data_IF_940865644015
#
_entry.id   IF_940865644015
#
_cell.length_a   1.000
_cell.length_b   1.000
_cell.length_c   1.000
_cell.angle_alpha   90.00
_cell.angle_beta   90.00
_cell.angle_gamma   90.00
#
_symmetry.space_group_name_H-M   'P 1'
#
loop_
_entity.id
_entity.type
_entity.pdbx_description
1 polymer ?
#
# COMPACT_ATOMS: atom_id res chain seq x y z
N UNK A 1 11.65 -1.48 23.71
CA UNK A 1 12.04 -2.11 22.41
C UNK A 1 10.94 -1.11 21.07
N UNK A 2 11.94 -0.99 20.00
CA UNK A 2 10.70 -0.11 19.21
C UNK A 2 9.30 -1.18 18.44
N UNK A 3 8.91 -0.32 18.58
CA UNK A 3 7.22 -1.05 18.41
C UNK A 3 7.77 -1.93 17.23
N UNK A 4 8.26 -1.66 15.64
CA UNK A 4 7.80 -2.55 14.64
C UNK A 4 8.97 -3.99 15.15
N UNK A 5 9.68 -4.15 15.82
CA UNK A 5 10.27 -5.23 16.01
C UNK A 5 9.22 -6.34 16.59
N UNK A 6 8.63 -6.17 17.25
CA UNK A 6 7.75 -6.99 18.01
C UNK A 6 6.38 -7.56 16.91
N UNK A 7 6.22 -6.73 16.10
CA UNK A 7 5.51 -7.02 14.82
C UNK A 7 5.78 -7.64 13.78
N UNK A 8 6.93 -7.77 13.88
CA UNK A 8 7.98 -8.85 12.83
C UNK A 8 7.85 -10.04 13.38
N UNK A 9 8.01 -10.33 14.70
CA UNK A 9 7.89 -11.60 15.53
C UNK A 9 7.01 -11.81 15.53
N UNK A 10 6.03 -11.71 15.91
CA UNK A 10 4.80 -12.02 15.40
C UNK A 10 4.22 -12.33 14.23
N UNK A 11 4.85 -11.95 13.12
CA UNK A 11 4.58 -12.07 12.04
C UNK A 11 5.91 -13.42 11.44
N UNK A 12 6.73 -13.80 11.89
CA UNK A 12 7.34 -14.99 11.96
C UNK A 12 6.70 -15.92 12.70
N UNK A 13 6.47 -15.66 13.60
CA UNK A 13 5.73 -17.32 14.44
C UNK A 13 4.38 -17.43 13.51
N UNK A 14 3.83 -16.47 12.96
CA UNK A 14 2.79 -16.88 12.56
C UNK A 14 2.57 -17.69 11.24
N UNK A 15 3.40 -17.52 10.03
CA UNK A 15 4.12 -17.58 8.98
C UNK A 15 4.61 -18.79 9.23
N UNK A 16 5.19 -19.73 10.52
CA UNK A 16 6.35 -20.67 10.34
C UNK A 16 5.53 -22.02 10.06
N UNK A 17 4.29 -22.16 10.76
CA UNK A 17 3.22 -23.39 10.11
C UNK A 17 3.41 -23.77 8.47
N UNK A 18 4.04 -22.50 7.68
CA UNK A 18 3.76 -22.50 6.12
C UNK A 18 5.23 -22.90 5.39
N UNK A 19 6.26 -22.96 6.59
CA UNK A 19 7.33 -22.50 5.65
C UNK A 19 7.54 -23.55 4.37
N UNK A 20 7.44 -24.88 4.52
CA UNK A 20 7.46 -25.77 3.42
C UNK A 20 6.44 -25.42 1.97
N UNK A 21 5.53 -23.99 2.19
CA UNK A 21 4.03 -23.73 1.13
C UNK A 21 4.67 -22.57 0.62
N UNK A 22 5.74 -21.78 1.61
CA UNK A 22 6.33 -19.72 1.03
C UNK A 22 7.08 -19.86 -0.17
N UNK A 23 6.93 -19.46 -1.63
CA UNK A 23 7.78 -18.82 -2.29
C UNK A 23 7.78 -17.78 -1.97
N UNK A 24 9.24 -17.27 -1.54
CA UNK A 24 9.43 -16.33 -1.44
C UNK A 24 9.85 -15.41 -3.15
N UNK A 25 10.37 -14.08 -3.07
CA UNK A 25 10.77 -13.21 -4.19
C UNK A 25 11.31 -12.23 -3.38
N UNK A 26 12.22 -11.51 -5.00
CA UNK A 26 13.02 -10.26 -4.53
C UNK A 26 12.40 -9.29 -4.10
N UNK A 27 12.61 -8.25 -2.95
CA UNK A 27 12.16 -7.39 -2.47
C UNK A 27 12.46 -5.99 -3.03
N UNK A 28 13.82 -6.16 -3.56
CA UNK A 28 14.59 -4.77 -3.84
C UNK A 28 14.10 -4.20 -5.36
N UNK A 29 12.88 -4.70 -6.03
CA UNK A 29 12.43 -4.73 -7.71
C UNK A 29 11.50 -4.93 -7.38
N UNK A 30 10.75 -4.39 -8.57
CA UNK A 30 9.43 -5.47 -9.08
C UNK A 30 9.72 -7.18 -9.12
N UNK A 31 8.53 -7.88 -9.20
CA UNK A 31 8.75 -9.15 -9.83
C UNK A 31 7.12 -9.55 -9.98
N UNK A 32 6.86 -9.90 -10.74
CA UNK A 32 5.49 -10.61 -11.13
C UNK A 32 5.59 -11.26 -10.57
N UNK A 33 4.47 -12.43 -9.54
CA UNK A 33 4.34 -12.75 -8.67
C UNK A 33 3.45 -13.75 -8.50
N UNK A 34 1.89 -13.22 -9.79
CA UNK A 34 1.18 -14.03 -10.41
C UNK A 34 0.75 -12.98 -11.52
N UNK A 35 0.17 -13.93 -12.78
CA UNK A 35 -0.32 -13.70 -14.10
C UNK A 35 -1.00 -12.30 -13.83
N UNK A 36 -0.06 -10.91 -14.30
CA UNK A 36 -0.90 -9.32 -13.84
C UNK A 36 -0.78 -9.29 -12.79
N UNK A 37 -0.24 -9.55 -11.79
CA UNK A 37 -0.14 -9.78 -10.10
C UNK A 37 1.38 -9.14 -9.74
N UNK A 38 2.01 -7.63 -9.41
CA UNK A 38 3.55 -7.22 -9.49
C UNK A 38 3.58 -6.98 -7.92
N UNK A 39 4.63 -7.47 -7.51
CA UNK A 39 5.03 -6.99 -6.16
C UNK A 39 5.75 -5.48 -6.47
N UNK A 40 5.71 -4.65 -5.51
CA UNK A 40 6.04 -3.20 -6.06
C UNK A 40 7.16 -3.24 -4.80
N UNK A 41 8.20 -2.49 -4.89
CA UNK A 41 8.95 -2.37 -3.64
C UNK A 41 8.88 -1.21 -2.73
N UNK A 42 7.90 -1.44 -1.39
CA UNK A 42 7.89 -0.06 -0.52
C UNK A 42 8.10 -0.16 0.86
N UNK A 43 9.92 -0.29 0.98
CA UNK A 43 10.24 -0.60 2.50
C UNK A 43 10.22 0.87 3.57
N UNK A 44 10.45 0.39 4.60
CA UNK A 44 9.97 1.15 5.85
C UNK A 44 8.97 0.94 6.59
N UNK A 45 7.87 0.92 6.41
CA UNK A 45 6.86 0.04 7.56
C UNK A 45 7.67 -0.51 8.29
N UNK A 46 7.81 -1.68 7.20
CA UNK A 46 8.65 -3.07 7.19
C UNK A 46 9.96 -3.42 6.58
N UNK A 47 10.90 -3.89 6.90
CA UNK A 47 12.12 -4.04 5.53
C UNK A 47 11.77 -4.57 4.38
N UNK A 48 10.56 -5.50 4.52
CA UNK A 48 9.97 -6.23 2.69
C UNK A 48 8.62 -5.73 2.65
N UNK A 49 8.10 -4.54 3.10
CA UNK A 49 7.21 -4.00 2.65
C UNK A 49 7.18 -3.52 1.51
N UNK A 50 5.63 -4.34 0.96
CA UNK A 50 5.60 -4.66 -0.64
C UNK A 50 4.39 -3.79 -1.34
N UNK A 51 3.94 -2.95 -2.39
CA UNK A 51 2.68 -3.12 -2.90
C UNK A 51 2.30 -3.89 -3.79
N UNK A 52 1.08 -4.36 -3.98
CA UNK A 52 0.71 -5.42 -5.26
C UNK A 52 0.20 -4.58 -6.26
N UNK A 53 0.77 -4.47 -7.36
CA UNK A 53 -0.35 -3.82 -8.84
C UNK A 53 -0.95 -4.46 -9.51
N UNK A 54 -2.41 -4.65 -9.74
CA UNK A 54 -3.13 -5.81 -10.40
C UNK A 54 -3.08 -5.05 -11.68
N UNK A 55 -2.95 -5.32 -12.67
CA UNK A 55 -3.18 -4.99 -14.20
C UNK A 55 -4.27 -6.34 -15.06
N UNK A 56 -5.19 -5.58 -15.36
CA UNK A 56 -5.78 -6.53 -16.74
C UNK A 56 -5.92 -5.59 -18.21
N UNK A 57 -5.72 -5.62 -19.09
CA UNK A 57 -6.25 -5.11 -20.24
C UNK A 57 -5.74 -3.55 -19.83
N UNK A 58 -6.50 -2.58 -19.74
CA UNK A 58 -6.24 -1.15 -19.79
C UNK A 58 -6.44 -0.61 -18.25
N UNK A 59 -6.49 -2.11 -17.40
CA UNK A 59 -7.28 -1.33 -15.69
C UNK A 59 -6.13 -1.52 -15.19
N UNK A 60 -5.46 -0.94 -14.23
CA UNK A 60 -4.74 -1.24 -13.32
C UNK A 60 -4.49 -0.09 -12.04
N UNK A 61 -4.94 -1.10 -10.57
CA UNK A 61 -4.93 -1.27 -9.19
C UNK A 61 -3.85 -1.15 -8.33
N UNK A 62 -3.71 -0.59 -7.00
CA UNK A 62 -2.30 -0.84 -6.15
C UNK A 62 -3.32 -0.98 -4.70
N UNK A 63 -3.00 -2.30 -4.29
CA UNK A 63 -2.85 -2.61 -2.81
C UNK A 63 -1.76 -2.35 -2.60
N UNK A 64 -2.06 -0.81 -1.57
CA UNK A 64 -0.82 -0.27 -1.66
C UNK A 64 -0.32 -0.93 0.21
N UNK A 65 -0.83 -1.90 0.75
CA UNK A 65 -0.68 -2.31 2.44
C UNK A 65 -0.47 -0.81 3.06
N UNK A 66 0.69 -0.97 4.16
CA UNK A 66 0.93 -0.20 5.18
C UNK A 66 0.89 1.29 4.92
N UNK A 67 1.71 2.27 3.60
CA UNK A 67 1.40 3.18 3.36
C UNK A 67 1.30 4.39 3.93
N UNK A 68 -0.02 4.10 4.34
CA UNK A 68 -0.88 5.09 5.24
C UNK A 68 -1.99 4.59 5.95
N UNK A 69 -1.90 4.66 7.75
CA UNK A 69 -2.48 4.32 8.74
C UNK A 69 -3.14 5.43 9.38
N UNK A 70 -3.39 6.65 9.16
CA UNK A 70 -4.44 7.74 9.26
C UNK A 70 -3.84 8.25 8.15
N UNK A 71 -5.09 8.16 7.29
CA UNK A 71 -5.07 8.39 5.79
C UNK A 71 -5.35 10.04 5.80
N UNK A 72 -6.12 10.55 6.49
CA UNK A 72 -6.46 12.18 6.30
C UNK A 72 -4.85 12.88 6.97
N UNK A 73 -4.48 12.50 7.97
CA UNK A 73 -3.03 13.55 8.20
C UNK A 73 -2.12 13.09 7.49
N UNK A 74 -1.75 11.71 7.18
CA UNK A 74 -0.63 11.11 6.50
C UNK A 74 -0.38 11.45 4.69
N UNK A 75 -1.58 11.78 4.06
CA UNK A 75 -1.74 12.37 3.05
C UNK A 75 -1.43 13.76 2.64
N UNK A 76 -1.92 14.51 4.00
CA UNK A 76 -2.10 15.95 3.71
C UNK A 76 -0.71 16.20 4.45
N UNK A 77 0.14 15.65 5.14
CA UNK A 77 1.37 15.94 5.55
C UNK A 77 2.21 14.58 5.29
N UNK A 78 2.64 14.10 3.77
CA UNK A 78 3.23 12.75 3.91
C UNK A 78 4.91 12.64 4.23
N UNK A 79 5.26 13.60 4.32
CA UNK A 79 6.63 13.71 5.15
C UNK A 79 7.04 13.74 6.84
N UNK A 80 5.63 13.28 7.23
CA UNK A 80 5.93 13.30 8.30
C UNK A 80 6.51 11.88 9.33
N UNK A 81 6.89 11.74 9.67
CA UNK A 81 7.44 10.25 10.44
C UNK A 81 6.29 9.62 11.06
N UNK A 82 6.15 8.27 11.07
CA UNK A 82 5.13 7.54 11.80
C UNK A 82 6.39 6.22 12.13
N UNK A 83 5.30 6.54 13.57
CA UNK A 83 6.01 5.60 14.82
C UNK A 83 6.49 4.24 14.80
N UNK A 84 5.02 3.92 13.84
CA UNK A 84 5.26 2.12 13.45
C UNK A 84 6.03 1.60 12.64
N UNK A 85 6.72 2.66 11.22
CA UNK A 85 7.76 2.06 10.96
C UNK A 85 8.72 1.81 11.54
N UNK A 86 9.51 0.31 11.12
CA UNK A 86 10.67 0.21 11.20
C UNK A 86 11.85 1.22 11.14
N UNK A 87 12.05 1.52 9.70
CA UNK A 87 12.60 2.80 9.23
C UNK A 87 11.75 3.45 8.29
N UNK A 88 11.84 4.45 9.58
CA UNK A 88 11.01 5.88 9.57
C UNK A 88 11.03 7.02 8.09
N UNK A 89 12.71 7.08 7.91
CA UNK A 89 12.88 7.47 6.73
C UNK A 89 12.46 6.94 5.48
N UNK A 90 13.25 5.90 5.49
CA UNK A 90 12.48 5.12 4.30
C UNK A 90 10.42 4.88 4.46
N UNK A 91 10.33 4.87 5.01
CA UNK A 91 8.59 4.80 4.98
C UNK A 91 8.08 6.10 4.64
N UNK A 92 9.10 7.44 5.12
CA UNK A 92 8.68 8.67 4.35
C UNK A 92 8.75 8.78 2.75
N UNK A 93 9.66 8.01 2.50
CA UNK A 93 10.67 8.20 0.97
C UNK A 93 9.61 7.24 0.16
N UNK A 94 9.55 6.03 0.81
CA UNK A 94 8.31 4.76 0.18
C UNK A 94 6.55 5.90 0.08
N UNK A 95 6.43 6.36 0.75
CA UNK A 95 4.87 7.09 0.67
C UNK A 95 5.18 7.84 0.19
N UNK A 96 5.71 8.73 -0.27
CA UNK A 96 6.11 9.81 -1.20
C UNK A 96 5.89 9.27 -2.47
N UNK A 97 6.63 8.26 -3.03
CA UNK A 97 7.05 7.74 -4.22
C UNK A 97 5.74 6.89 -4.49
N UNK A 98 5.12 6.65 -3.62
CA UNK A 98 3.78 5.98 -4.32
C UNK A 98 2.86 6.78 -4.42
N UNK A 99 2.60 8.08 -3.08
CA UNK A 99 1.24 9.22 -3.04
C UNK A 99 1.61 9.89 -5.05
N UNK A 100 2.37 10.08 -4.66
CA UNK A 100 3.27 10.50 -6.10
C UNK A 100 3.14 9.87 -7.75
N UNK A 101 3.07 8.98 -6.88
CA UNK A 101 2.52 7.79 -8.46
C UNK A 101 1.39 7.94 -8.95
N UNK A 102 0.44 7.55 -7.72
CA UNK A 102 -0.89 7.61 -7.62
C UNK A 102 -2.02 8.40 -7.96
N UNK A 103 -0.94 10.16 -7.55
CA UNK A 103 -1.88 11.17 -7.44
C UNK A 103 -1.60 11.61 -9.65
N UNK A 104 -0.33 11.26 -10.24
CA UNK A 104 -0.45 11.52 -11.49
C UNK A 104 -1.26 10.46 -12.43
N UNK A 105 -0.75 9.28 -12.11
CA UNK A 105 -1.41 8.04 -12.62
C UNK A 105 -2.65 7.55 -12.68
N UNK A 106 -3.79 8.23 -11.77
CA UNK A 106 -4.74 8.54 -10.83
C UNK A 106 -5.32 6.75 -11.10
N UNK A 107 -4.42 5.91 -10.60
CA UNK A 107 -5.28 4.35 -10.39
C UNK A 107 -5.72 4.36 -9.36
N UNK A 108 -6.50 2.95 -9.33
CA UNK A 108 -7.55 3.12 -8.20
C UNK A 108 -6.51 2.39 -7.06
N UNK A 109 -7.00 2.76 -6.02
CA UNK A 109 -5.93 2.27 -4.89
C UNK A 109 -6.81 1.17 -3.90
N UNK A 110 -6.91 0.39 -3.09
CA UNK A 110 -7.03 -0.37 -1.97
C UNK A 110 -5.91 -0.45 -0.35
N UNK A 111 -6.46 -0.19 0.15
CA UNK A 111 -5.91 0.39 1.39
C UNK A 111 -6.19 -0.41 2.52
N UNK A 112 -5.85 -0.54 3.95
CA UNK A 112 -6.11 -1.57 4.71
C UNK A 112 -6.31 -0.90 5.73
N UNK A 113 -6.01 0.77 6.04
CA UNK A 113 -6.08 1.54 6.80
C UNK A 113 -7.25 2.76 6.89
N UNK A 114 -7.96 2.91 5.50
CA UNK A 114 -8.60 3.84 4.59
C UNK A 114 -9.72 3.09 5.28
N UNK A 115 -11.06 4.59 5.13
CA UNK A 115 -12.57 4.45 5.50
C UNK A 115 -13.43 3.61 4.76
N UNK A 116 -13.63 2.53 4.84
CA UNK A 116 -14.57 1.24 4.54
C UNK A 116 -15.37 2.11 3.27
N UNK A 117 -15.25 1.18 2.20
CA UNK A 117 -15.03 -0.05 1.40
C UNK A 117 -13.39 -0.28 1.81
N UNK A 118 -12.65 1.04 1.69
CA UNK A 118 -10.95 0.68 1.58
C UNK A 118 -10.46 1.32 -0.07
N UNK A 119 -11.52 1.32 -0.87
CA UNK A 119 -11.20 1.74 -2.08
C UNK A 119 -11.30 3.04 -2.67
N UNK A 120 -10.57 3.78 -2.99
CA UNK A 120 -10.49 5.28 -3.33
C UNK A 120 -9.32 5.52 -4.38
N UNK A 121 -9.05 6.54 -5.13
CA UNK A 121 -7.80 7.33 -5.72
C UNK A 121 -7.03 8.40 -4.65
N UNK A 122 -5.85 8.49 -5.04
CA UNK A 122 -4.98 9.66 -4.67
C UNK A 122 -5.26 11.19 -5.63
N UNK A 123 -5.63 12.23 -4.51
CA UNK A 123 -4.94 13.17 -5.79
C UNK A 123 -4.04 14.47 -5.20
N UNK A 124 -3.36 15.32 -6.14
CA UNK A 124 -2.55 16.17 -5.10
C UNK A 124 -3.28 17.05 -4.83
N UNK A 125 -2.69 17.44 -3.53
CA UNK A 125 -4.00 19.01 -2.98
C UNK A 125 -2.63 19.36 -2.16
N UNK A 126 -1.87 20.90 -3.07
CA UNK A 126 -1.05 21.74 -2.15
C UNK A 126 0.41 20.99 -2.30
N UNK A 127 1.04 20.79 -1.00
CA UNK A 127 1.96 20.14 -0.46
C UNK A 127 1.68 18.58 -0.55
N UNK A 128 0.51 18.43 -0.61
CA UNK A 128 -0.03 17.25 0.51
C UNK A 128 -0.51 16.14 -0.75
N UNK A 129 -1.70 15.51 -0.43
CA UNK A 129 -2.76 14.78 -1.28
C UNK A 129 -4.20 14.58 -0.21
N UNK A 130 -5.29 14.28 -1.32
CA UNK A 130 -6.13 13.92 -0.64
C UNK A 130 -6.74 12.43 -0.74
N UNK A 131 -7.50 11.61 -0.32
CA UNK A 131 -8.07 10.52 -0.69
C UNK A 131 -9.59 11.28 -1.16
N UNK A 132 -9.94 10.39 -2.12
CA UNK A 132 -11.34 10.48 -3.12
C UNK A 132 -11.60 9.26 -2.49
N UNK A 133 -12.44 9.07 -1.95
CA UNK A 133 -13.26 8.04 -1.55
C UNK A 133 -14.34 7.03 -2.53
N UNK A 134 -13.67 6.13 -3.13
CA UNK A 134 -14.79 5.46 -4.67
C UNK A 134 -15.85 5.09 -3.80
N UNK A 135 -16.95 5.79 -4.34
CA UNK A 135 -18.17 6.05 -3.57
C UNK A 135 -19.31 4.03 -4.08
N UNK A 136 -19.66 3.97 -3.21
CA UNK A 136 -20.03 2.46 -2.88
C UNK A 136 -21.15 2.24 -4.12
N UNK A 137 -20.65 1.36 -5.18
CA UNK A 137 -21.77 0.84 -5.95
C UNK A 137 -22.27 -0.95 -5.48
N UNK A 138 -23.81 -0.26 -5.86
CA UNK A 138 -24.87 -1.41 -5.51
C UNK A 138 -24.23 -1.78 -6.69
N UNK A 139 -24.00 -3.64 -6.51
CA UNK A 139 -23.49 -4.09 -7.76
C UNK A 139 -25.09 -4.40 -8.94
N UNK A 140 -25.63 -3.20 -8.69
CA UNK A 140 -26.50 -3.04 -10.41
C UNK A 140 -25.69 -2.03 -11.27
N UNK A 141 -25.46 -3.29 -12.23
CA UNK A 141 -24.79 -3.00 -13.29
C UNK A 141 -25.78 -1.86 -14.31
N UNK A 142 -24.97 -1.00 -15.21
CA UNK A 142 -25.79 -0.50 -16.00
C UNK A 142 -27.50 -0.85 -16.33
N UNK A 143 -28.21 -0.36 -15.63
CA UNK A 143 -30.05 -0.61 -16.13
C UNK A 143 -29.71 0.37 -17.86
N UNK A 144 -30.01 -1.00 -18.52
CA UNK A 144 -29.57 -0.37 -19.80
C UNK A 144 -30.56 0.95 -20.78
#
# INVERSE_FOLDING_TARGET
MPQGRRFIEAARRAIRPYAGRIRTFAIDREVEVLPGVFSVPAPGHTPGHVSYRFSSGNETMLIWGDIAHQTVIQLARPRWRVGVDVDQAMGVESRLRTLEMLARERILVGGVHVPWPGFGRVLADGEGYLWVQRPWQLGLGPIG
#
